data_IF_697625585693
#
_entry.id   IF_697625585693
#
_cell.length_a   1.000
_cell.length_b   1.000
_cell.length_c   1.000
_cell.angle_alpha   90.00
_cell.angle_beta   90.00
_cell.angle_gamma   90.00
#
_symmetry.space_group_name_H-M   'P 1'
#
loop_
_entity.id
_entity.type
_entity.pdbx_description
1 polymer ?
#
# COMPACT_ATOMS: atom_id res chain seq x y z
N UNK A 1 -31.98 58.59 -28.14
CA UNK A 1 -31.65 57.43 -28.61
C UNK A 1 -31.60 56.27 -27.38
N UNK A 2 -32.50 56.08 -26.86
CA UNK A 2 -33.08 55.00 -25.72
C UNK A 2 -32.08 53.29 -25.78
N UNK A 3 -32.32 53.17 -24.49
CA UNK A 3 -31.85 51.85 -23.67
C UNK A 3 -30.72 51.51 -23.32
N UNK A 4 -30.58 50.77 -22.53
CA UNK A 4 -30.75 49.79 -21.04
C UNK A 4 -30.12 49.09 -19.73
N UNK A 5 -30.45 49.15 -18.60
CA UNK A 5 -29.60 48.31 -17.91
C UNK A 5 -29.54 47.07 -18.10
N UNK A 6 -29.09 46.03 -17.47
CA UNK A 6 -28.97 45.06 -17.30
C UNK A 6 -28.04 44.59 -16.32
N UNK A 7 -28.28 44.39 -14.77
CA UNK A 7 -27.67 43.82 -14.10
C UNK A 7 -27.34 42.32 -14.58
N UNK A 8 -26.30 41.13 -14.69
CA UNK A 8 -26.25 39.95 -13.94
C UNK A 8 -25.37 39.62 -12.99
N UNK A 9 -25.84 39.31 -12.11
CA UNK A 9 -25.06 38.53 -10.83
C UNK A 9 -24.57 36.99 -11.05
N UNK A 10 -23.40 37.35 -11.14
CA UNK A 10 -22.75 36.04 -11.44
C UNK A 10 -22.52 34.86 -10.22
N UNK A 11 -23.21 34.47 -9.51
CA UNK A 11 -23.17 33.76 -8.49
C UNK A 11 -22.16 33.06 -8.32
N UNK A 12 -21.50 33.43 -6.78
CA UNK A 12 -20.28 32.42 -6.35
C UNK A 12 -20.61 31.15 -6.24
N UNK A 13 -20.13 30.17 -7.23
CA UNK A 13 -19.65 28.88 -6.71
C UNK A 13 -18.25 28.43 -6.27
N UNK A 14 -18.45 29.05 -4.65
CA UNK A 14 -17.61 28.08 -4.21
C UNK A 14 -17.97 26.65 -3.85
N UNK A 15 -16.95 26.20 -4.77
CA UNK A 15 -16.69 24.52 -4.96
C UNK A 15 -16.29 24.00 -3.34
N UNK A 16 -17.11 23.52 -2.73
CA UNK A 16 -16.54 22.85 -1.78
C UNK A 16 -15.40 22.12 -1.85
N UNK A 17 -13.95 22.24 -1.38
CA UNK A 17 -12.70 21.75 -1.64
C UNK A 17 -12.54 20.11 -0.73
N UNK A 18 -13.77 19.41 -1.00
CA UNK A 18 -13.68 18.17 -0.28
C UNK A 18 -12.07 17.72 -0.21
N UNK A 19 -11.66 17.60 0.39
CA UNK A 19 -10.56 17.09 0.92
C UNK A 19 -10.52 15.81 0.46
N UNK A 20 -10.08 15.62 -0.71
CA UNK A 20 -10.26 13.97 -1.28
C UNK A 20 -9.66 13.35 -0.05
N UNK A 21 -9.73 12.37 0.47
CA UNK A 21 -9.80 11.48 1.37
C UNK A 21 -8.91 10.67 0.04
N UNK A 22 -7.65 10.30 -0.54
CA UNK A 22 -7.08 9.56 -0.94
C UNK A 22 -7.47 7.98 -0.75
N UNK A 23 -8.40 7.48 -1.91
CA UNK A 23 -8.88 6.24 -1.64
C UNK A 23 -7.96 5.76 -1.23
N UNK A 24 -8.19 4.41 -0.56
CA UNK A 24 -6.78 2.92 -0.35
C UNK A 24 -6.67 2.67 -1.46
N UNK A 25 -7.21 2.96 -2.62
CA UNK A 25 -6.76 2.41 -4.11
C UNK A 25 -5.21 3.58 -4.60
N UNK A 26 -5.87 5.06 -4.46
CA UNK A 26 -4.63 6.25 -4.89
C UNK A 26 -3.66 5.87 -3.91
N UNK A 27 -3.68 5.78 -2.47
CA UNK A 27 -2.37 5.91 -1.56
C UNK A 27 -1.84 4.58 -2.12
N UNK A 28 -2.34 3.44 -2.38
CA UNK A 28 -1.64 2.10 -2.57
C UNK A 28 -0.83 2.64 -4.23
N UNK A 29 -1.29 3.15 -4.81
CA UNK A 29 -0.60 3.38 -6.32
C UNK A 29 0.24 4.63 -6.12
N UNK A 30 -0.37 5.66 -4.83
CA UNK A 30 1.16 6.58 -4.65
C UNK A 30 2.10 6.11 -4.30
N UNK A 31 2.23 4.86 -3.56
CA UNK A 31 3.57 4.12 -3.20
C UNK A 31 4.00 3.26 -3.84
N UNK A 32 3.20 2.41 -4.83
CA UNK A 32 3.58 1.31 -5.08
C UNK A 32 3.86 1.01 -6.72
N UNK A 33 3.01 2.44 -7.32
CA UNK A 33 3.38 2.61 -9.14
C UNK A 33 4.53 3.33 -8.77
N UNK A 34 5.67 3.20 -9.05
CA UNK A 34 7.63 4.07 -9.04
C UNK A 34 7.12 4.39 -10.53
N UNK A 35 7.05 3.73 -11.64
CA UNK A 35 6.84 4.84 -13.20
C UNK A 35 6.08 5.57 -13.00
N UNK A 36 4.82 5.34 -12.28
CA UNK A 36 4.03 6.69 -12.43
C UNK A 36 3.01 6.36 -13.71
N UNK A 37 3.05 4.95 -13.84
CA UNK A 37 1.84 5.13 -15.26
C UNK A 37 0.65 4.20 -14.55
N UNK A 38 0.23 4.07 -13.72
CA UNK A 38 -0.89 3.57 -13.43
C UNK A 38 -1.26 2.13 -12.98
N UNK A 39 -0.23 1.84 -12.88
CA UNK A 39 -0.10 0.20 -12.85
C UNK A 39 1.07 -0.23 -12.33
N UNK A 40 0.60 -0.66 -11.14
CA UNK A 40 1.54 -1.76 -9.90
C UNK A 40 2.10 -3.05 -9.97
N UNK A 41 3.27 -2.88 -10.58
CA UNK A 41 3.60 -4.17 -11.64
C UNK A 41 4.39 -5.23 -10.33
N UNK A 42 4.38 -6.84 -10.58
CA UNK A 42 4.89 -7.24 -10.22
C UNK A 42 6.35 -7.23 -9.63
N UNK A 43 7.11 -6.80 -10.65
CA UNK A 43 8.61 -6.60 -10.49
C UNK A 43 8.93 -4.97 -9.67
N UNK A 44 7.81 -4.18 -9.66
CA UNK A 44 8.19 -3.02 -8.71
C UNK A 44 7.72 -3.57 -7.29
N UNK A 45 6.60 -3.92 -6.98
CA UNK A 45 6.33 -4.87 -5.87
C UNK A 45 7.84 -5.35 -5.00
N UNK A 46 8.49 -6.32 -5.80
CA UNK A 46 9.23 -7.31 -5.33
C UNK A 46 10.94 -6.33 -5.49
N UNK A 47 10.75 -5.15 -5.75
CA UNK A 47 11.64 -4.42 -6.06
C UNK A 47 11.89 -3.17 -4.43
N UNK A 48 10.74 -3.22 -4.37
CA UNK A 48 10.46 -2.48 -3.15
C UNK A 48 10.27 -2.88 -1.72
N UNK A 49 9.70 -4.53 -2.16
CA UNK A 49 10.19 -5.43 -0.84
C UNK A 49 11.45 -6.15 -0.88
N UNK A 50 12.58 -5.92 -2.00
CA UNK A 50 13.84 -6.10 -2.05
C UNK A 50 14.29 -5.10 -0.91
N UNK A 51 13.81 -3.89 -1.32
CA UNK A 51 14.35 -2.70 -0.37
C UNK A 51 13.96 -2.97 1.04
N UNK A 52 13.19 -3.01 1.21
CA UNK A 52 12.68 -3.68 3.22
C UNK A 52 13.10 -4.88 3.58
N UNK A 53 13.52 -5.52 2.59
CA UNK A 53 13.92 -7.24 2.83
C UNK A 53 15.36 -6.51 3.38
N UNK A 54 16.21 -5.90 2.69
CA UNK A 54 17.43 -5.16 3.12
C UNK A 54 18.06 -4.25 4.09
N UNK A 55 16.66 -3.75 4.50
CA UNK A 55 16.45 -3.04 5.74
C UNK A 55 16.39 -3.40 6.71
N UNK A 56 15.88 -4.65 6.47
CA UNK A 56 15.53 -5.43 7.86
C UNK A 56 17.15 -6.17 8.48
N UNK A 57 17.62 -6.98 7.40
CA UNK A 57 19.14 -7.58 7.51
C UNK A 57 19.92 -6.94 7.89
N UNK A 58 20.03 -6.70 8.94
CA UNK A 58 21.08 -5.67 9.83
C UNK A 58 22.57 -6.31 9.90
N UNK A 59 22.47 -7.48 9.70
CA UNK A 59 23.95 -7.86 9.65
C UNK A 59 24.22 -8.64 7.97
N UNK A 60 23.56 -8.17 7.40
CA UNK A 60 23.64 -8.22 5.45
C UNK A 60 24.03 -9.59 5.44
N UNK A 61 23.45 -10.73 6.29
CA UNK A 61 23.53 -12.43 5.67
C UNK A 61 22.54 -13.22 4.62
N UNK A 62 21.59 -11.92 4.19
CA UNK A 62 20.51 -12.41 3.20
C UNK A 62 19.51 -13.26 4.01
N UNK A 63 19.47 -13.50 5.62
CA UNK A 63 17.77 -14.00 5.90
C UNK A 63 17.98 -13.15 7.38
N UNK A 64 16.47 -13.10 7.35
CA UNK A 64 15.87 -12.06 8.61
C UNK A 64 15.48 -13.07 9.76
N UNK A 65 16.50 -13.02 11.11
CA UNK A 65 16.27 -13.87 12.07
C UNK A 65 15.46 -12.73 12.85
N UNK A 66 15.24 -13.67 14.20
CA UNK A 66 14.21 -13.59 15.08
C UNK A 66 14.53 -11.82 16.15
N UNK A 67 16.21 -11.85 16.14
CA UNK A 67 16.84 -10.52 16.93
C UNK A 67 16.68 -9.22 15.97
N UNK A 68 16.60 -9.42 14.58
CA UNK A 68 16.14 -8.38 13.56
C UNK A 68 14.87 -8.14 12.93
N UNK A 69 13.87 -9.38 12.99
CA UNK A 69 12.38 -9.31 13.09
C UNK A 69 12.16 -8.37 14.66
N UNK A 70 12.69 -8.50 16.05
CA UNK A 70 11.96 -8.08 17.21
C UNK A 70 12.31 -6.42 17.07
N UNK A 71 13.96 -5.94 16.58
CA UNK A 71 13.83 -4.57 16.64
C UNK A 71 12.90 -3.73 15.53
N UNK A 72 12.75 -4.53 14.68
CA UNK A 72 11.56 -3.64 13.65
C UNK A 72 9.57 -3.97 14.10
N UNK A 73 9.23 -5.11 14.59
CA UNK A 73 8.14 -5.29 15.16
C UNK A 73 7.82 -4.11 16.23
N UNK A 74 8.83 -3.62 17.33
CA UNK A 74 8.92 -2.81 17.93
C UNK A 74 8.54 -1.21 17.66
N UNK A 75 9.28 -0.90 16.32
CA UNK A 75 9.50 0.16 15.64
C UNK A 75 7.96 -0.09 15.14
N UNK A 76 7.44 -1.11 14.37
CA UNK A 76 6.25 -1.09 13.62
C UNK A 76 4.99 -0.99 14.83
N UNK A 77 5.19 -1.61 15.94
CA UNK A 77 4.30 -1.60 17.21
C UNK A 77 4.19 0.02 17.49
N UNK A 78 4.97 1.19 17.45
CA UNK A 78 5.34 1.81 17.66
C UNK A 78 4.65 3.17 16.61
N UNK A 79 4.55 2.61 15.02
CA UNK A 79 4.36 3.16 14.41
C UNK A 79 2.56 2.98 14.63
N UNK A 80 2.03 2.11 14.49
CA UNK A 80 0.64 1.85 14.44
C UNK A 80 0.25 2.64 15.49
N UNK A 81 0.28 2.04 16.46
CA UNK A 81 0.30 3.25 17.82
C UNK A 81 0.13 4.87 17.53
N UNK A 82 0.70 5.35 16.77
CA UNK A 82 0.47 6.76 16.11
C UNK A 82 -0.62 7.18 15.37
N UNK A 83 -2.08 5.57 14.79
CA UNK A 83 -2.38 5.45 13.99
C UNK A 83 -3.51 5.69 14.79
N UNK A 84 -4.93 5.82 14.67
CA UNK A 84 -6.09 5.74 15.23
C UNK A 84 -7.34 5.24 14.30
N UNK A 85 -8.56 4.78 14.57
CA UNK A 85 -9.64 4.40 13.91
C UNK A 85 -9.70 3.03 13.06
N UNK A 86 -9.96 3.21 11.91
CA UNK A 86 -9.96 2.65 10.94
C UNK A 86 -8.74 2.45 9.85
N UNK A 87 -7.68 3.42 10.17
CA UNK A 87 -6.20 3.26 9.44
C UNK A 87 -5.49 2.68 11.07
N UNK A 88 -5.52 2.73 11.69
CA UNK A 88 -4.90 1.95 13.13
C UNK A 88 -5.42 0.10 12.43
N UNK A 89 -6.59 -0.42 12.50
CA UNK A 89 -6.71 -1.53 11.54
C UNK A 89 -6.16 -1.93 10.57
N UNK A 90 -5.80 -0.87 9.81
CA UNK A 90 -5.46 -1.01 8.04
C UNK A 90 -3.87 -0.91 8.52
N UNK A 91 -3.09 -0.85 9.77
CA UNK A 91 -2.07 -0.71 9.61
C UNK A 91 -1.32 -1.64 10.13
N UNK A 92 -2.64 -1.67 11.23
CA UNK A 92 -2.22 -3.19 12.34
C UNK A 92 -2.04 -4.52 11.33
N UNK A 93 -2.60 -4.78 9.89
CA UNK A 93 -2.75 -5.83 9.05
C UNK A 93 -1.99 -6.13 7.91
N UNK A 94 -1.11 -4.63 7.69
CA UNK A 94 -0.36 -4.50 7.13
C UNK A 94 1.10 -4.88 8.05
N UNK A 95 0.91 -4.46 9.10
CA UNK A 95 1.85 -4.87 9.78
C UNK A 95 2.02 -6.38 10.14
N UNK A 96 0.72 -7.18 10.27
CA UNK A 96 0.82 -8.47 10.93
C UNK A 96 1.43 -9.11 9.33
N UNK A 97 0.91 -8.86 8.75
CA UNK A 97 1.64 -9.77 7.04
C UNK A 97 2.93 -9.16 6.96
N UNK A 98 3.44 -8.43 7.68
CA UNK A 98 5.02 -9.13 7.51
C UNK A 98 5.62 -9.34 8.83
N UNK A 99 5.03 -10.30 9.80
CA UNK A 99 5.39 -10.95 10.94
C UNK A 99 5.97 -12.34 10.17
N UNK A 100 7.40 -12.48 11.18
CA UNK A 100 7.77 -13.40 11.01
C UNK A 100 7.16 -15.28 10.98
N UNK A 101 5.97 -15.02 11.70
CA UNK A 101 5.06 -16.47 11.70
C UNK A 101 4.06 -16.56 10.08
N UNK A 102 3.98 -15.12 8.95
CA UNK A 102 3.46 -14.70 7.92
C UNK A 102 4.32 -15.16 6.66
N UNK A 103 5.73 -14.85 7.15
CA UNK A 103 6.55 -15.09 5.92
C UNK A 103 7.95 -16.06 6.03
N UNK A 104 8.05 -16.69 6.82
CA UNK A 104 8.58 -18.10 7.57
C UNK A 104 7.67 -19.17 6.68
N UNK A 105 7.99 -19.49 5.43
CA UNK A 105 7.17 -20.55 5.00
C UNK A 105 7.64 -22.19 5.32
N UNK A 106 9.16 -22.18 5.66
CA UNK A 106 9.62 -23.81 6.51
C UNK A 106 9.63 -23.93 7.43
N UNK A 107 9.29 -22.66 8.55
CA UNK A 107 9.24 -23.15 9.73
C UNK A 107 11.01 -23.00 10.63
N UNK A 108 11.85 -22.65 10.03
CA UNK A 108 12.80 -22.80 10.64
C UNK A 108 13.51 -21.37 11.40
N UNK A 109 12.31 -20.54 11.37
CA UNK A 109 12.38 -19.29 12.21
C UNK A 109 13.30 -18.64 11.75
N UNK A 110 13.96 -18.69 10.25
CA UNK A 110 14.88 -17.74 9.41
C UNK A 110 13.99 -17.19 8.61
N UNK A 111 13.78 -15.99 7.64
CA UNK A 111 12.99 -15.51 6.28
C UNK A 111 13.90 -15.57 5.94
N UNK A 112 13.99 -16.10 4.58
CA UNK A 112 14.99 -16.29 3.14
C UNK A 112 14.58 -15.05 2.21
N UNK A 113 15.12 -14.19 1.59
CA UNK A 113 14.72 -13.81 0.60
C UNK A 113 13.82 -14.03 -0.67
N UNK A 114 14.20 -15.73 -0.68
CA UNK A 114 13.23 -16.29 -1.32
C UNK A 114 11.95 -16.86 -0.96
N UNK A 115 11.86 -16.77 0.37
CA UNK A 115 10.54 -16.70 1.29
C UNK A 115 9.75 -15.21 1.23
N UNK A 116 10.80 -14.25 1.51
CA UNK A 116 10.21 -13.62 1.68
C UNK A 116 9.48 -12.60 0.15
N UNK A 117 9.93 -13.29 -0.87
CA UNK A 117 9.78 -12.86 -2.59
C UNK A 117 8.40 -13.69 -2.78
N UNK A 118 8.38 -15.38 -2.35
CA UNK A 118 7.32 -15.93 -2.33
C UNK A 118 5.99 -15.49 -1.92
N UNK A 119 6.42 -14.85 -0.40
CA UNK A 119 4.87 -14.28 0.17
C UNK A 119 4.54 -12.95 -0.82
N UNK A 120 5.49 -12.55 -1.30
CA UNK A 120 5.30 -11.08 -2.91
C UNK A 120 3.99 -11.16 -3.46
N UNK A 121 4.57 -12.29 -3.91
CA UNK A 121 4.00 -13.39 -5.31
C UNK A 121 2.76 -13.86 -5.00
N UNK A 122 2.19 -14.12 -3.71
CA UNK A 122 1.04 -14.62 -3.39
C UNK A 122 0.52 -13.26 -2.92
N UNK A 123 0.71 -12.24 -2.67
CA UNK A 123 0.26 -11.04 -2.12
C UNK A 123 -0.24 -10.27 -3.40
N UNK A 124 0.75 -10.43 -4.19
CA UNK A 124 -0.02 -9.60 -5.38
C UNK A 124 -0.94 -10.52 -6.37
N UNK A 125 -0.85 -11.63 -6.44
CA UNK A 125 -2.05 -12.45 -6.54
C UNK A 125 -3.46 -12.39 -5.92
N UNK A 126 -3.32 -11.77 -4.61
CA UNK A 126 -4.44 -11.71 -3.75
C UNK A 126 -4.96 -10.08 -4.15
N UNK A 127 -4.25 -9.48 -4.46
CA UNK A 127 -4.96 -7.52 -5.17
C UNK A 127 -5.22 -7.34 -6.56
N UNK A 128 -4.22 -8.71 -7.58
CA UNK A 128 -4.80 -8.31 -9.07
C UNK A 128 -6.20 -9.29 -9.11
N UNK A 129 -7.04 -8.39 -8.71
CA UNK A 129 -8.63 -9.30 -8.56
C UNK A 129 -8.99 -9.58 -10.63
N UNK A 130 -8.45 -8.67 -11.06
CA UNK A 130 -9.22 -8.69 -12.72
C UNK A 130 -8.38 -9.75 -13.47
N UNK A 131 -7.20 -9.80 -12.63
CA UNK A 131 -6.28 -10.72 -13.32
C UNK A 131 -5.54 -10.46 -14.71
N UNK A 132 -5.20 -8.83 -14.75
CA UNK A 132 -4.75 -8.02 -16.19
C UNK A 132 -2.99 -8.05 -15.73
N UNK A 133 -2.43 -9.02 -14.69
CA UNK A 133 -1.34 -8.80 -14.59
C UNK A 133 -0.20 -7.25 -13.80
N UNK A 134 -1.37 -6.42 -13.49
CA UNK A 134 -0.77 -5.27 -12.59
C UNK A 134 -2.15 -4.92 -11.56
N UNK A 135 -1.63 -4.39 -10.41
CA UNK A 135 -2.71 -3.95 -9.68
C UNK A 135 -2.29 -2.78 -10.31
N UNK A 136 -4.13 -2.09 -10.18
CA UNK A 136 -4.48 -0.97 -10.62
C UNK A 136 -5.99 -0.35 -10.03
N UNK A 137 -6.66 1.00 -9.75
CA UNK A 137 -7.78 1.37 -9.22
C UNK A 137 -8.70 0.45 -9.46
N UNK A 138 -8.79 -0.39 -10.34
CA UNK A 138 -10.15 -0.81 -11.14
C UNK A 138 -10.18 -2.44 -10.26
N UNK A 139 -9.05 -3.05 -9.64
CA UNK A 139 -8.91 -4.26 -8.54
C UNK A 139 -9.30 -3.88 -7.52
N UNK A 140 -9.68 -2.27 -6.71
CA UNK A 140 -10.09 -2.17 -5.12
C UNK A 140 -11.35 -1.40 -5.83
N UNK A 141 -11.42 -1.24 -7.17
CA UNK A 141 -13.40 -1.01 -7.02
C UNK A 141 -13.88 -2.47 -7.18
N UNK A 142 -14.74 -2.62 -5.70
CA UNK A 142 -15.72 -3.44 -6.25
C UNK A 142 -16.39 -3.62 -7.22
N UNK A 143 -16.34 -5.16 -7.98
CA UNK A 143 -17.15 -5.37 -8.66
C UNK A 143 -18.99 -5.49 -8.29
N UNK A 144 -19.37 -4.73 -8.98
CA UNK A 144 -21.45 -4.88 -8.82
C UNK A 144 -21.40 -6.57 -9.54
N UNK A 145 -21.71 -7.10 -8.41
CA UNK A 145 -22.54 -8.69 -8.94
C UNK A 145 -22.55 -8.66 -10.04
N UNK A 146 -22.47 -9.66 -11.03
CA UNK A 146 -22.95 -9.88 -12.08
C UNK A 146 -24.03 -10.94 -12.12
#
# INVERSE_FOLDING_TARGET
>A
MTKSFSLIAALLLSLPLAAQAETPAEQFMSTWDRDGNGIATLAELEAMRGDVFASFDANEDGMLDLEEHAIFDEARANDVAGYEGKQREQMQKMADGMRMEATDANGDRLVSLDEFQASTVKWFTQLDKNGDGGITLDDFAMKPAQ
#
